data_IF_119312127498
#
_entry.id   IF_119312127498
#
_cell.length_a   1.000
_cell.length_b   1.000
_cell.length_c   1.000
_cell.angle_alpha   90.00
_cell.angle_beta   90.00
_cell.angle_gamma   90.00
#
_symmetry.space_group_name_H-M   'P 1'
#
loop_
_entity.id
_entity.type
_entity.pdbx_description
1 polymer ?
#
# COMPACT_ATOMS: atom_id res chain seq x y z
N UNK A 1 18.49 -20.48 2.32
CA UNK A 1 18.87 -18.78 2.81
C UNK A 1 18.41 -18.47 3.93
N UNK A 2 19.24 -17.45 4.50
CA UNK A 2 19.26 -17.31 5.88
C UNK A 2 17.94 -16.36 5.99
N UNK A 3 16.73 -16.59 6.57
CA UNK A 3 15.17 -15.92 6.55
C UNK A 3 15.26 -14.77 7.25
N UNK A 4 16.11 -14.30 7.27
CA UNK A 4 16.37 -12.21 7.83
C UNK A 4 17.26 -11.60 7.07
N UNK A 5 17.22 -12.40 5.43
CA UNK A 5 18.23 -11.18 4.84
C UNK A 5 17.79 -10.77 3.29
N UNK A 6 17.44 -9.28 3.72
CA UNK A 6 16.42 -8.72 2.54
C UNK A 6 17.69 -8.73 0.81
N UNK A 7 16.88 -8.51 -0.06
CA UNK A 7 17.55 -8.49 -1.40
C UNK A 7 18.42 -7.19 -1.12
N UNK A 8 18.23 -5.79 -0.99
CA UNK A 8 18.66 -4.69 -0.76
C UNK A 8 18.11 -3.78 0.62
N UNK A 9 19.19 -3.58 0.76
CA UNK A 9 19.10 -2.37 2.07
C UNK A 9 19.79 -1.45 1.99
N UNK A 10 18.51 -0.12 1.16
CA UNK A 10 19.45 1.24 0.95
C UNK A 10 19.28 2.12 2.02
N UNK A 11 20.56 2.57 2.82
CA UNK A 11 20.44 3.38 4.23
C UNK A 11 20.76 4.49 3.39
N UNK A 12 21.65 4.83 2.34
CA UNK A 12 22.28 6.02 1.70
C UNK A 12 20.95 6.78 0.94
N UNK A 13 21.63 8.19 0.79
CA UNK A 13 20.67 8.98 0.31
C UNK A 13 21.08 9.47 -1.29
N UNK A 14 20.07 10.03 -2.37
CA UNK A 14 20.34 10.78 -3.99
C UNK A 14 21.09 9.55 -4.30
N UNK A 15 20.51 7.70 -4.25
CA UNK A 15 20.81 7.08 -4.79
C UNK A 15 19.67 6.91 -5.95
N UNK A 16 20.18 6.37 -7.43
CA UNK A 16 19.51 6.31 -8.15
C UNK A 16 19.42 4.92 -8.65
N UNK A 17 18.48 3.87 -8.29
CA UNK A 17 18.04 2.02 -8.58
C UNK A 17 17.01 2.28 -10.03
N UNK A 18 17.87 1.90 -11.08
CA UNK A 18 17.40 1.71 -12.40
C UNK A 18 17.45 0.67 -13.21
N UNK A 19 16.24 0.15 -13.63
CA UNK A 19 15.94 -0.92 -14.21
C UNK A 19 16.80 -2.22 -13.93
N UNK A 20 16.55 -3.32 -13.30
CA UNK A 20 16.84 -4.48 -12.91
C UNK A 20 15.55 -4.89 -12.02
N UNK A 21 15.37 -6.23 -11.67
CA UNK A 21 14.47 -6.89 -10.99
C UNK A 21 15.60 -7.58 -9.51
N UNK A 22 14.77 -7.84 -8.57
CA UNK A 22 14.94 -8.14 -7.04
C UNK A 22 14.00 -9.50 -6.78
N UNK A 23 14.45 -10.34 -6.51
CA UNK A 23 13.63 -11.81 -6.54
C UNK A 23 14.47 -12.78 -5.35
N UNK A 24 13.32 -13.69 -4.67
CA UNK A 24 13.37 -14.64 -3.92
C UNK A 24 14.38 -14.01 -2.79
N UNK A 25 14.38 -12.97 -2.22
CA UNK A 25 14.67 -12.45 -0.69
C UNK A 25 14.01 -13.24 0.21
N UNK A 26 14.84 -13.21 0.98
CA UNK A 26 14.41 -14.12 2.18
C UNK A 26 13.47 -13.48 3.25
N UNK A 27 13.45 -11.95 2.99
CA UNK A 27 12.64 -11.05 3.65
C UNK A 27 12.46 -9.84 2.59
N UNK A 28 12.66 -8.69 3.08
CA UNK A 28 11.99 -7.72 1.86
C UNK A 28 12.77 -7.89 0.55
N UNK A 29 12.44 -7.80 -0.38
CA UNK A 29 12.76 -7.67 -1.74
C UNK A 29 14.21 -6.20 -1.20
N UNK A 30 13.46 -5.12 -1.00
CA UNK A 30 14.38 -3.89 -0.75
C UNK A 30 13.87 -3.36 0.45
N UNK A 31 14.55 -2.53 1.32
CA UNK A 31 14.23 -2.17 2.90
C UNK A 31 14.41 -0.32 2.46
N UNK A 32 14.06 0.18 1.61
CA UNK A 32 14.64 1.71 1.31
C UNK A 32 14.52 2.59 2.99
N UNK A 33 15.53 2.97 3.12
CA UNK A 33 15.82 3.21 4.81
C UNK A 33 16.30 5.01 4.17
N UNK A 34 17.48 5.25 3.31
CA UNK A 34 17.74 6.53 3.28
C UNK A 34 16.55 7.54 2.42
N UNK A 35 17.32 8.86 2.25
CA UNK A 35 16.33 10.12 1.89
C UNK A 35 16.93 10.48 0.55
N UNK A 36 16.16 11.04 -0.53
CA UNK A 36 15.93 11.29 -1.93
C UNK A 36 16.46 10.69 -2.62
N UNK A 37 16.05 9.28 -2.63
CA UNK A 37 16.50 8.35 -3.73
C UNK A 37 15.32 8.61 -4.92
N UNK A 38 16.16 7.87 -5.71
CA UNK A 38 14.95 7.52 -7.00
C UNK A 38 14.55 6.13 -7.30
N UNK A 39 14.18 5.23 -6.78
CA UNK A 39 13.92 3.66 -7.70
C UNK A 39 12.76 3.50 -8.80
N UNK A 40 13.54 3.12 -10.04
CA UNK A 40 12.89 3.50 -11.44
C UNK A 40 12.82 2.26 -12.10
N UNK A 41 11.57 1.75 -12.30
CA UNK A 41 11.39 0.94 -13.41
C UNK A 41 11.83 -0.53 -12.62
N UNK A 42 11.57 -0.81 -11.43
CA UNK A 42 12.61 -1.63 -10.61
C UNK A 42 11.31 -2.90 -10.71
N UNK A 43 11.78 -4.36 -10.62
CA UNK A 43 10.59 -5.42 -10.35
C UNK A 43 11.21 -5.44 -8.88
N UNK A 44 10.42 -6.10 -8.46
CA UNK A 44 10.24 -6.96 -6.99
C UNK A 44 9.01 -7.96 -7.26
N UNK A 45 9.59 -9.45 -7.18
CA UNK A 45 9.14 -10.64 -7.75
C UNK A 45 9.63 -11.83 -6.66
N UNK A 46 8.80 -12.56 -6.00
CA UNK A 46 8.55 -13.52 -5.62
C UNK A 46 9.66 -13.57 -4.29
N UNK A 47 9.29 -12.62 -3.17
CA UNK A 47 10.30 -12.04 -2.48
C UNK A 47 9.84 -13.01 -1.31
N UNK A 48 10.13 -13.15 0.20
CA UNK A 48 9.53 -13.61 1.26
C UNK A 48 8.82 -12.94 2.48
N UNK A 49 8.84 -11.28 2.31
CA UNK A 49 8.38 -10.43 2.78
C UNK A 49 7.81 -9.45 1.22
N UNK A 50 7.49 -8.18 2.02
CA UNK A 50 7.04 -7.16 1.29
C UNK A 50 8.36 -7.13 0.13
N UNK A 51 7.75 -6.77 -1.33
CA UNK A 51 8.86 -6.07 -1.91
C UNK A 51 9.43 -4.82 -1.97
N UNK A 52 9.02 -4.01 -1.75
CA UNK A 52 10.09 -2.69 -1.30
C UNK A 52 9.05 -2.38 -0.10
N UNK A 53 9.47 -1.60 1.25
CA UNK A 53 9.31 -1.47 2.12
C UNK A 53 10.41 -0.54 2.56
N UNK A 54 9.73 1.24 2.82
CA UNK A 54 9.98 2.29 2.99
C UNK A 54 9.94 2.47 4.65
N UNK A 55 10.84 2.15 5.46
CA UNK A 55 11.20 2.45 6.84
C UNK A 55 12.55 2.49 7.19
N UNK A 56 12.52 2.93 8.65
CA UNK A 56 13.98 3.04 9.06
C UNK A 56 14.74 1.56 9.50
N UNK A 57 16.22 1.57 9.08
CA UNK A 57 16.75 0.52 9.10
C UNK A 57 17.56 0.48 10.71
N UNK A 58 18.16 1.90 10.29
CA UNK A 58 18.84 1.82 12.01
C UNK A 58 17.73 2.59 13.09
N UNK A 59 17.32 1.77 14.21
CA UNK A 59 16.43 1.52 15.12
C UNK A 59 16.79 2.60 16.15
N UNK A 60 18.27 3.54 16.31
CA UNK A 60 18.27 5.09 16.74
C UNK A 60 17.69 5.85 16.23
N UNK A 61 17.15 5.81 14.56
CA UNK A 61 16.03 6.70 14.33
C UNK A 61 15.18 6.83 15.04
N UNK A 62 14.80 7.98 15.80
CA UNK A 62 13.51 7.46 17.13
C UNK A 62 12.11 8.45 16.27
N UNK A 63 12.60 9.50 15.21
CA UNK A 63 11.34 10.55 15.37
C UNK A 63 11.40 10.24 13.36
N UNK A 64 10.22 11.08 13.43
CA UNK A 64 10.01 10.84 11.81
C UNK A 64 10.27 11.78 11.04
N UNK A 65 11.30 12.77 11.63
CA UNK A 65 12.28 13.45 10.99
C UNK A 65 14.03 12.82 10.24
N UNK A 66 13.91 11.42 11.26
CA UNK A 66 14.82 10.59 11.12
C UNK A 66 15.10 9.50 10.19
N UNK A 67 13.64 9.44 9.68
CA UNK A 67 13.02 7.96 8.58
C UNK A 67 13.14 8.69 7.72
N UNK A 68 13.10 7.45 6.61
CA UNK A 68 13.29 8.17 4.79
C UNK A 68 11.98 9.02 4.76
N UNK A 69 12.73 9.82 4.05
CA UNK A 69 11.81 11.20 3.44
C UNK A 69 12.46 11.21 1.72
N UNK A 70 11.33 12.37 1.49
CA UNK A 70 11.19 12.38 -0.08
C UNK A 70 11.92 11.28 -1.24
N UNK A 71 11.42 10.36 -0.97
CA UNK A 71 11.85 9.48 -2.12
C UNK A 71 10.88 8.96 -3.08
N UNK A 72 11.19 9.18 -4.44
CA UNK A 72 10.73 8.50 -5.59
C UNK A 72 10.08 7.46 -5.83
N UNK A 73 9.43 6.49 -6.21
CA UNK A 73 9.74 4.96 -6.61
C UNK A 73 8.68 5.55 -8.29
N UNK A 74 9.19 5.13 -8.60
CA UNK A 74 8.28 5.69 -10.34
C UNK A 74 8.38 4.47 -11.04
N UNK A 75 7.04 4.23 -11.78
CA UNK A 75 7.07 3.02 -12.84
C UNK A 75 7.63 1.46 -12.08
N UNK A 76 7.56 1.34 -10.79
CA UNK A 76 8.05 0.09 -10.55
C UNK A 76 7.27 -1.34 -11.21
N UNK A 77 7.38 -2.09 -10.56
CA UNK A 77 6.27 -3.39 -10.71
C UNK A 77 6.65 -4.36 -9.19
N UNK A 78 5.91 -4.74 -8.33
CA UNK A 78 5.92 -5.45 -7.38
C UNK A 78 4.83 -6.51 -7.16
N UNK A 79 5.41 -8.05 -7.15
CA UNK A 79 4.18 -9.06 -7.66
C UNK A 79 4.65 -10.42 -6.98
N UNK A 80 3.84 -11.11 -6.54
CA UNK A 80 4.17 -12.32 -6.39
C UNK A 80 5.13 -12.74 -5.07
N UNK A 81 5.25 -11.71 -4.02
CA UNK A 81 5.66 -11.54 -2.44
C UNK A 81 4.80 -12.60 -1.94
N UNK A 82 5.60 -12.73 -1.18
CA UNK A 82 4.73 -14.14 0.02
C UNK A 82 5.76 -14.16 0.97
N UNK A 83 5.00 -14.14 2.90
CA UNK A 83 5.73 -14.88 3.46
C UNK A 83 4.91 -16.30 3.67
N UNK A 84 5.67 -17.34 3.36
CA UNK A 84 5.16 -18.54 3.34
C UNK A 84 5.08 -18.87 4.78
N UNK A 85 5.99 -18.03 5.72
CA UNK A 85 5.04 -18.56 7.42
C UNK A 85 4.06 -18.12 7.69
N UNK A 86 3.31 -17.02 7.45
CA UNK A 86 2.27 -16.29 8.19
C UNK A 86 1.13 -16.18 7.22
N UNK A 87 1.81 -15.85 5.87
CA UNK A 87 0.78 -15.29 4.32
C UNK A 87 0.59 -14.11 5.06
N UNK A 88 0.84 -13.16 5.81
CA UNK A 88 0.56 -11.92 6.40
C UNK A 88 2.04 -11.11 5.60
N UNK A 89 1.94 -9.64 5.87
CA UNK A 89 3.02 -8.80 5.60
C UNK A 89 3.39 -8.26 4.38
N UNK A 90 3.44 -9.43 3.52
CA UNK A 90 4.09 -9.25 2.26
C UNK A 90 3.41 -8.86 1.54
N UNK A 91 3.27 -7.58 1.30
CA UNK A 91 2.63 -6.22 0.39
C UNK A 91 3.74 -6.36 -0.92
N UNK A 92 2.94 -5.42 -2.12
CA UNK A 92 3.44 -5.26 -3.08
C UNK A 92 4.42 -4.10 -2.47
N UNK A 93 4.13 -3.12 -1.97
CA UNK A 93 4.83 -1.91 -1.66
C UNK A 93 4.44 -1.96 -0.02
N UNK A 94 5.21 -1.34 0.74
CA UNK A 94 4.87 -0.59 1.72
C UNK A 94 5.94 0.84 2.37
N UNK A 95 4.74 1.62 2.96
CA UNK A 95 5.68 2.92 3.20
C UNK A 95 4.88 3.00 4.93
N UNK A 96 5.40 2.32 5.67
CA UNK A 96 4.93 1.56 7.18
C UNK A 96 5.68 1.84 8.48
N UNK A 97 5.52 1.87 9.52
CA UNK A 97 5.72 1.56 11.11
C UNK A 97 6.67 3.06 11.16
N UNK A 98 7.70 3.49 10.08
CA UNK A 98 8.62 4.74 10.25
C UNK A 98 9.30 5.03 9.00
N UNK A 99 8.38 5.68 8.36
CA UNK A 99 8.45 6.18 7.11
C UNK A 99 8.41 7.99 7.99
N UNK A 100 8.75 8.71 6.77
CA UNK A 100 8.97 10.05 6.80
C UNK A 100 8.25 10.96 5.87
N UNK A 101 8.27 11.93 6.09
CA UNK A 101 7.59 12.80 4.80
C UNK A 101 7.83 12.86 3.40
N UNK A 102 6.76 13.25 2.32
CA UNK A 102 7.22 13.82 1.24
C UNK A 102 7.56 12.46 -0.04
N UNK A 103 7.38 11.03 0.40
CA UNK A 103 7.39 9.97 -0.29
C UNK A 103 6.37 9.84 -1.35
N UNK A 104 6.78 9.52 -2.60
CA UNK A 104 6.10 9.47 -3.08
C UNK A 104 6.07 7.67 -4.60
N UNK A 105 5.15 7.27 -4.54
CA UNK A 105 4.62 6.21 -5.83
C UNK A 105 4.15 6.90 -7.14
N UNK A 106 4.86 6.69 -8.10
CA UNK A 106 4.07 7.37 -9.66
C UNK A 106 3.97 6.03 -10.30
N UNK A 107 3.27 6.04 -11.09
CA UNK A 107 2.90 5.02 -12.36
C UNK A 107 3.32 3.64 -11.67
N UNK A 108 3.42 3.05 -10.58
CA UNK A 108 3.38 1.65 -9.93
C UNK A 108 2.82 0.54 -10.15
N UNK A 109 2.97 -0.52 -10.46
CA UNK A 109 1.62 -1.41 -10.00
C UNK A 109 2.04 -2.92 -9.11
N UNK A 110 1.31 -2.82 -8.19
CA UNK A 110 0.97 -4.19 -7.41
C UNK A 110 0.10 -5.24 -7.50
N UNK A 111 0.32 -6.52 -7.62
CA UNK A 111 -0.18 -7.64 -8.07
C UNK A 111 0.08 -8.92 -7.41
N UNK A 112 -0.54 -9.79 -7.36
CA UNK A 112 -0.84 -11.03 -6.82
C UNK A 112 0.05 -11.41 -5.34
N UNK A 113 0.52 -10.65 -4.56
CA UNK A 113 0.72 -10.24 -3.25
C UNK A 113 0.31 -10.99 -2.33
N UNK A 114 0.49 -11.94 -1.16
CA UNK A 114 -0.25 -12.52 -0.58
C UNK A 114 -0.58 -11.22 0.64
N UNK A 115 -0.47 -10.34 0.66
CA UNK A 115 -1.24 -9.51 1.89
C UNK A 115 -1.48 -8.33 0.99
N UNK A 116 -1.28 -7.04 1.27
CA UNK A 116 -1.73 -5.95 0.58
C UNK A 116 -0.96 -5.33 -0.75
N UNK A 117 -1.78 -4.27 -1.87
CA UNK A 117 -0.70 -4.13 -2.91
C UNK A 117 0.14 -2.92 -2.36
N UNK A 118 -0.20 -2.06 -1.29
CA UNK A 118 0.47 -1.02 -0.97
C UNK A 118 -0.55 -1.32 0.88
N UNK A 119 0.71 -0.86 1.86
CA UNK A 119 0.56 -0.95 3.08
C UNK A 119 1.20 0.00 3.41
N UNK A 120 0.33 1.53 4.14
CA UNK A 120 0.58 2.21 4.98
C UNK A 120 0.23 2.54 6.38
N UNK A 121 0.76 1.02 7.11
CA UNK A 121 0.13 1.33 8.56
C UNK A 121 1.37 1.81 9.39
N UNK A 122 0.62 2.72 10.36
CA UNK A 122 1.12 3.31 11.49
C UNK A 122 0.61 2.47 12.61
N UNK A 123 1.83 2.72 13.46
CA UNK A 123 1.81 1.77 15.13
C UNK A 123 1.96 2.36 16.21
N UNK A 124 1.15 2.58 17.23
CA UNK A 124 1.13 3.12 18.39
C UNK A 124 2.49 3.10 19.28
N UNK A 125 2.91 2.50 18.81
CA UNK A 125 4.46 2.73 19.63
C UNK A 125 5.56 3.07 18.72
N UNK A 126 5.07 3.69 17.54
CA UNK A 126 5.76 4.45 16.71
C UNK A 126 5.47 6.05 16.56
N UNK A 127 4.04 6.08 16.68
CA UNK A 127 3.38 7.25 16.73
C UNK A 127 3.15 7.60 14.80
N UNK A 128 2.44 8.69 14.50
CA UNK A 128 2.23 8.90 13.27
C UNK A 128 3.25 8.63 11.89
N UNK A 129 3.34 8.30 10.92
CA UNK A 129 3.69 8.66 9.40
C UNK A 129 3.72 9.51 8.54
N UNK A 130 4.70 9.74 8.10
CA UNK A 130 4.81 11.00 6.95
C UNK A 130 3.49 11.05 6.14
N UNK A 131 3.50 12.36 5.35
CA UNK A 131 2.52 12.28 4.19
C UNK A 131 2.83 11.00 2.77
N UNK A 132 2.49 9.93 2.30
CA UNK A 132 2.83 9.42 1.26
C UNK A 132 1.49 9.98 0.08
N UNK A 133 2.58 10.28 -1.06
CA UNK A 133 1.73 10.46 -2.19
C UNK A 133 1.65 9.00 -3.41
N UNK A 134 0.51 8.32 -3.55
CA UNK A 134 0.27 7.39 -4.67
C UNK A 134 -0.95 7.80 -5.56
N UNK A 135 0.28 7.84 -6.63
CA UNK A 135 -0.22 8.50 -7.58
C UNK A 135 -0.48 7.75 -9.27
N UNK A 136 -1.26 7.70 -10.25
CA UNK A 136 -1.24 6.85 -11.42
C UNK A 136 -0.81 5.61 -11.52
N UNK A 137 -1.13 4.77 -10.17
CA UNK A 137 -1.17 3.56 -9.43
C UNK A 137 -2.14 2.47 -9.69
N UNK A 138 -1.87 1.35 -9.73
CA UNK A 138 -2.13 -0.15 -9.95
C UNK A 138 -2.20 -0.93 -9.06
N UNK A 139 -3.21 -1.56 -8.77
CA UNK A 139 -3.48 -2.36 -7.30
C UNK A 139 -4.33 -3.53 -8.03
N UNK A 140 -4.03 -5.08 -7.74
CA UNK A 140 -5.10 -5.81 -8.47
C UNK A 140 -4.49 -7.39 -7.94
N UNK A 141 -5.49 -8.33 -7.95
CA UNK A 141 -5.69 -9.88 -7.48
C UNK A 141 -4.25 -9.88 -6.27
N UNK A 142 -4.21 -8.68 -5.18
CA UNK A 142 -3.37 -9.23 -3.65
C UNK A 142 -4.25 -9.67 -3.05
N UNK A 143 -3.74 -10.77 -1.98
CA UNK A 143 -4.59 -11.60 -1.09
C UNK A 143 -4.59 -12.92 -1.80
N UNK A 144 -4.06 -13.22 -3.33
CA UNK A 144 -4.39 -14.30 -4.03
C UNK A 144 -2.63 -14.96 -4.83
N UNK A 145 -2.73 -16.03 -4.42
CA UNK A 145 -1.70 -16.73 -5.27
C UNK A 145 -1.42 -16.46 -6.48
N UNK A 146 -0.55 -16.54 -7.38
CA UNK A 146 -0.41 -16.76 -9.17
C UNK A 146 -1.27 -17.75 -9.58
N UNK A 147 -1.88 -18.69 -8.89
CA UNK A 147 -3.02 -19.36 -9.91
C UNK A 147 -4.04 -18.87 -8.89
N UNK A 148 -4.79 -18.04 -8.51
CA UNK A 148 -5.57 -17.07 -8.33
C UNK A 148 -6.40 -18.01 -6.54
N UNK A 149 -5.34 -18.65 -6.25
CA UNK A 149 -6.47 -19.22 -4.73
C UNK A 149 -6.09 -17.93 -3.89
N UNK A 150 -7.14 -17.61 -3.27
CA UNK A 150 -7.42 -16.71 -2.17
C UNK A 150 -6.43 -17.07 -0.76
N UNK A 151 -5.64 -16.47 0.33
CA UNK A 151 -5.20 -16.55 1.48
C UNK A 151 -6.43 -16.18 2.46
N UNK A 152 -6.12 -17.17 2.95
CA UNK A 152 -7.29 -16.79 4.60
C UNK A 152 -6.90 -16.27 5.95
N UNK A 153 -5.38 -15.81 5.92
CA UNK A 153 -5.10 -14.97 6.81
C UNK A 153 -4.77 -13.41 6.37
N UNK A 154 -4.42 -13.16 5.40
CA UNK A 154 -3.95 -12.13 5.06
C UNK A 154 -5.19 -10.93 5.24
N UNK A 155 -4.70 -9.47 4.95
CA UNK A 155 -5.59 -8.63 4.22
C UNK A 155 -6.36 -8.43 2.72
N UNK A 156 -5.03 -8.69 2.42
CA UNK A 156 -5.30 -8.81 0.49
C UNK A 156 -6.07 -7.27 -0.17
N UNK A 157 -5.92 -6.14 0.59
CA UNK A 157 -6.43 -4.77 -0.25
C UNK A 157 -5.67 -4.21 -1.05
N UNK A 158 -6.06 -3.72 -2.04
CA UNK A 158 -5.64 -2.47 -3.03
C UNK A 158 -4.47 -2.12 -2.54
N UNK A 159 -5.03 -1.01 -1.32
CA UNK A 159 -4.60 0.06 -1.15
C UNK A 159 -5.02 0.38 0.74
N UNK A 160 -4.40 0.05 1.69
CA UNK A 160 -4.61 -0.04 2.81
C UNK A 160 -3.75 1.09 3.19
N UNK A 161 -4.34 2.49 3.75
CA UNK A 161 -3.81 3.66 3.92
C UNK A 161 -4.35 3.97 5.99
N UNK A 162 -3.52 3.25 6.37
CA UNK A 162 -3.42 3.42 7.76
C UNK A 162 -3.63 2.27 8.68
N UNK A 163 -3.56 2.45 10.06
CA UNK A 163 -3.72 1.58 11.23
C UNK A 163 -3.79 1.86 12.45
N UNK A 164 -3.84 1.50 13.64
CA UNK A 164 -4.08 1.61 14.83
C UNK A 164 -4.72 2.94 15.62
N UNK A 165 -5.56 3.83 14.70
CA UNK A 165 -6.09 4.52 15.04
C UNK A 165 -5.52 5.79 14.72
N UNK A 166 -4.52 5.60 14.15
CA UNK A 166 -3.25 6.96 13.88
C UNK A 166 -3.45 7.87 12.34
N UNK A 167 -3.59 8.98 12.88
CA UNK A 167 -3.85 9.94 11.86
C UNK A 167 -2.57 10.35 10.66
N UNK A 168 -3.09 10.01 9.50
CA UNK A 168 -1.70 10.78 8.40
C UNK A 168 -2.87 11.01 6.66
N UNK A 169 -2.34 12.14 7.11
CA UNK A 169 -2.99 12.95 5.82
C UNK A 169 -2.41 12.08 4.34
N UNK A 170 -2.71 10.80 3.69
CA UNK A 170 -1.76 10.72 2.71
C UNK A 170 -3.20 10.94 1.49
N UNK A 171 -2.48 11.01 0.15
CA UNK A 171 -2.74 11.40 -1.27
C UNK A 171 -2.80 10.33 -1.93
N UNK A 172 -4.13 10.28 -2.58
CA UNK A 172 -4.20 9.36 -3.60
C UNK A 172 -4.63 9.82 -4.32
N UNK A 173 -4.18 9.65 -6.16
CA UNK A 173 -4.87 10.10 -7.28
C UNK A 173 -4.81 9.22 -8.57
N UNK A 174 -5.84 9.48 -9.06
CA UNK A 174 -5.53 8.47 -10.25
C UNK A 174 -5.15 7.31 -10.19
N UNK A 175 -5.19 6.16 -9.32
CA UNK A 175 -5.54 4.99 -8.78
C UNK A 175 -6.50 4.21 -9.29
N UNK A 176 -6.23 2.76 -9.59
CA UNK A 176 -6.97 1.73 -10.10
C UNK A 176 -6.65 0.45 -9.05
N UNK A 177 -7.94 0.03 -8.59
CA UNK A 177 -8.06 -1.08 -8.07
C UNK A 177 -8.87 -2.30 -8.41
N UNK A 178 -8.11 -3.43 -9.00
CA UNK A 178 -9.58 -3.82 -9.24
C UNK A 178 -9.20 -5.60 -8.51
N UNK A 179 -10.02 -6.64 -8.32
CA UNK A 179 -9.69 -7.92 -8.19
C UNK A 179 -9.08 -8.65 -6.64
N UNK A 180 -8.95 -7.44 -5.62
CA UNK A 180 -8.08 -7.71 -4.68
C UNK A 180 -9.36 -8.71 -3.48
N UNK A 181 -8.13 -9.25 -2.86
CA UNK A 181 -9.07 -10.29 -1.90
C UNK A 181 -10.36 -9.42 -0.76
N UNK A 182 -9.85 -8.33 -0.52
CA UNK A 182 -10.79 -7.54 0.23
C UNK A 182 -10.75 -6.30 -0.20
N UNK A 183 -10.69 -4.93 0.25
CA UNK A 183 -11.21 -3.57 -0.64
C UNK A 183 -10.09 -3.36 -1.35
N UNK A 184 -10.27 -2.68 -2.56
CA UNK A 184 -10.05 -1.88 -3.11
C UNK A 184 -9.31 -1.14 -2.51
N UNK A 185 -9.71 0.03 -2.01
CA UNK A 185 -8.89 1.23 -0.75
C UNK A 185 -9.89 1.06 0.24
N UNK A 186 -8.93 1.19 1.23
CA UNK A 186 -9.02 1.33 3.10
C UNK A 186 -8.57 2.29 3.41
N UNK A 187 -9.15 3.30 4.43
CA UNK A 187 -8.76 3.70 5.71
C UNK A 187 -8.33 2.93 6.73
N UNK A 188 -8.63 1.54 7.03
CA UNK A 188 -7.56 0.47 7.85
C UNK A 188 -7.63 1.44 9.27
N UNK A 189 -8.54 2.50 10.00
CA UNK A 189 -8.80 3.00 10.94
C UNK A 189 -8.11 4.19 11.07
N UNK A 190 -7.28 4.76 9.80
CA UNK A 190 -6.84 6.09 10.04
C UNK A 190 -7.63 7.11 10.32
N UNK A 191 -8.03 8.07 10.89
CA UNK A 191 -9.09 9.04 10.82
C UNK A 191 -8.91 9.96 10.34
N UNK A 192 -7.90 10.31 9.86
CA UNK A 192 -7.21 11.59 8.85
C UNK A 192 -6.79 11.34 7.55
N UNK A 193 -7.48 10.67 6.52
CA UNK A 193 -6.86 10.49 5.50
C UNK A 193 -7.05 12.29 4.59
N UNK A 194 -6.22 12.19 3.80
CA UNK A 194 -5.59 13.54 3.25
C UNK A 194 -6.82 13.90 1.44
N UNK A 195 -6.81 13.16 0.88
CA UNK A 195 -7.46 12.91 -0.88
C UNK A 195 -7.58 11.52 -1.04
N UNK A 196 -8.45 11.11 -1.39
CA UNK A 196 -8.78 10.32 -2.77
C UNK A 196 -9.45 10.46 -3.86
N UNK A 197 -8.78 10.91 -4.94
CA UNK A 197 -9.50 11.86 -5.81
C UNK A 197 -8.99 10.87 -7.67
N UNK A 198 -9.97 11.28 -8.12
CA UNK A 198 -9.92 10.53 -9.88
C UNK A 198 -9.60 8.59 -9.49
N UNK A 199 -10.00 8.04 -8.25
CA UNK A 199 -9.71 6.74 -8.14
C UNK A 199 -11.14 5.62 -8.55
N UNK A 200 -10.87 4.50 -8.84
CA UNK A 200 -11.80 3.99 -9.43
C UNK A 200 -11.01 2.34 -8.95
N UNK A 201 -12.34 1.83 -8.41
CA UNK A 201 -12.60 0.61 -7.77
C UNK A 201 -13.52 -0.84 -8.31
N UNK A 202 -12.77 -1.58 -8.76
CA UNK A 202 -13.85 -2.43 -9.19
C UNK A 202 -13.59 -4.42 -8.66
N UNK A 203 -14.35 -4.72 -9.04
CA UNK A 203 -14.74 -6.30 -8.54
C UNK A 203 -13.54 -6.42 -7.34
N UNK A 204 -13.69 -5.18 -6.29
CA UNK A 204 -12.70 -6.12 -5.37
C UNK A 204 -13.93 -6.81 -3.87
N UNK A 205 -13.28 -7.22 -3.53
CA UNK A 205 -14.35 -8.74 -2.50
C UNK A 205 -14.11 -10.39 -3.17
N UNK A 206 -12.91 -10.91 -3.61
CA UNK A 206 -12.61 -11.72 -3.90
C UNK A 206 -13.31 -12.71 -2.91
N UNK A 207 -14.06 -14.20 -3.43
CA UNK A 207 -14.39 -14.91 -2.40
C UNK A 207 -15.59 -14.54 -1.45
N UNK A 208 -16.04 -13.42 -2.12
CA UNK A 208 -16.82 -12.47 -1.37
C UNK A 208 -16.97 -12.59 0.61
N UNK A 209 -15.77 -11.98 0.94
CA UNK A 209 -15.16 -11.46 1.86
C UNK A 209 -15.98 -10.04 2.71
N UNK A 210 -17.17 -9.92 1.78
CA UNK A 210 -17.55 -8.79 2.68
C UNK A 210 -16.99 -7.41 2.96
N UNK A 211 -15.63 -6.95 1.40
CA UNK A 211 -15.16 -5.71 1.84
C UNK A 211 -15.87 -5.13 0.52
N UNK A 212 -16.03 -4.28 1.01
CA UNK A 212 -16.17 -2.98 -0.54
C UNK A 212 -15.23 -2.84 -1.28
N UNK A 213 -15.37 -2.18 -2.28
CA UNK A 213 -14.86 -1.13 -3.32
C UNK A 213 -13.59 0.08 -2.24
N UNK A 214 -14.53 0.56 -1.75
CA UNK A 214 -14.37 1.66 -0.83
C UNK A 214 -14.69 1.67 0.75
N UNK A 215 -13.63 1.49 1.54
CA UNK A 215 -14.08 1.42 3.09
C UNK A 215 -13.22 2.38 3.48
N UNK A 216 -13.68 3.49 3.67
CA UNK A 216 -13.00 4.46 4.19
C UNK A 216 -13.95 5.69 5.19
N UNK A 217 -14.79 5.01 5.50
CA UNK A 217 -15.91 5.44 6.96
C UNK A 217 -15.47 5.39 8.27
N UNK A 218 -14.30 5.28 8.33
CA UNK A 218 -13.18 5.53 9.97
C UNK A 218 -12.75 6.95 9.83
N UNK A 219 -12.56 7.57 8.43
CA UNK A 219 -11.89 8.92 8.77
C UNK A 219 -12.99 9.45 8.65
N UNK A 220 -12.42 10.55 9.65
CA UNK A 220 -13.37 11.38 10.47
C UNK A 220 -13.37 13.00 10.82
N UNK A 221 -11.77 13.28 9.72
CA UNK A 221 -11.43 14.27 9.58
C UNK A 221 -12.33 15.23 8.40
N UNK A 222 -12.81 16.33 8.51
CA UNK A 222 -13.77 17.05 7.79
C UNK A 222 -13.48 17.67 6.68
N UNK A 223 -11.65 18.19 6.67
CA UNK A 223 -11.10 18.14 5.74
C UNK A 223 -10.39 17.10 4.80
N UNK A 224 -10.88 16.20 4.74
CA UNK A 224 -10.54 14.79 3.76
C UNK A 224 -11.59 15.24 2.53
N UNK A 225 -10.64 15.01 1.91
CA UNK A 225 -11.14 14.51 0.30
C UNK A 225 -11.75 13.57 -0.87
N UNK A 226 -12.58 13.68 -0.96
CA UNK A 226 -13.38 12.16 -1.66
C UNK A 226 -14.17 12.39 -3.09
N UNK A 227 -13.04 12.66 -4.22
CA UNK A 227 -13.79 13.58 -5.46
C UNK A 227 -13.78 12.38 -6.73
N UNK A 228 -14.57 12.53 -7.74
CA UNK A 228 -14.52 11.59 -9.03
C UNK A 228 -14.11 10.05 -8.36
N UNK A 229 -14.87 9.72 -7.70
CA UNK A 229 -14.67 8.06 -7.28
C UNK A 229 -15.47 7.31 -8.00
N UNK A 230 -14.78 5.91 -8.90
CA UNK A 230 -15.74 5.05 -9.40
C UNK A 230 -15.76 3.52 -8.19
N UNK A 231 -17.25 3.21 -8.01
CA UNK A 231 -17.28 1.89 -8.07
C UNK A 231 -17.95 1.18 -8.54
N UNK A 232 -17.44 0.23 -9.28
CA UNK A 232 -18.15 -1.07 -10.34
C UNK A 232 -18.25 -2.05 -9.53
N UNK A 233 -19.27 -3.35 -9.30
CA UNK A 233 -19.54 -4.52 -9.29
C UNK A 233 -20.29 -5.46 -10.79
N UNK A 234 -19.47 -6.26 -10.88
CA UNK A 234 -20.73 -6.73 -12.30
C UNK A 234 -21.30 -7.37 -11.72
N UNK A 235 -22.50 -8.04 -12.34
CA UNK A 235 -23.79 -9.06 -11.59
C UNK A 235 -23.00 -10.16 -10.77
N UNK A 236 -21.94 -10.45 -11.07
CA UNK A 236 -21.53 -11.87 -10.47
C UNK A 236 -21.14 -11.81 -8.49
N UNK A 237 -20.59 -10.78 -8.57
CA UNK A 237 -20.08 -9.63 -7.33
C UNK A 237 -20.87 -8.77 -6.59
N UNK A 238 -22.20 -9.41 -5.79
CA UNK A 238 -23.08 -8.00 -5.39
C UNK A 238 -22.58 -7.77 -4.34
N UNK A 239 -22.26 -6.23 -3.75
CA UNK A 239 -21.77 -5.78 -2.57
C UNK A 239 -22.37 -4.67 -2.30
N UNK A 240 -22.87 -3.83 -1.47
CA UNK A 240 -23.31 -2.65 -0.89
C UNK A 240 -22.47 -1.86 -1.14
N UNK A 241 -22.62 -0.95 -1.40
CA UNK A 241 -21.21 0.77 -1.82
C UNK A 241 -20.04 0.72 -1.11
N UNK A 242 -19.69 1.23 -1.91
CA UNK A 242 -18.60 2.15 -1.02
C UNK A 242 -19.25 2.74 0.06
N UNK A 243 -18.61 2.09 1.57
CA UNK A 243 -18.61 2.73 2.86
C UNK A 243 -17.31 4.12 2.95
N UNK A 244 -18.05 5.49 1.95
CA UNK A 244 -17.29 6.50 2.30
C UNK A 244 -18.31 7.33 3.01
N UNK A 245 -17.20 7.48 4.10
CA UNK A 245 -17.69 8.58 5.38
C UNK A 245 -16.59 9.18 5.95
N UNK A 246 -15.69 10.24 5.47
CA UNK A 246 -15.52 11.71 6.32
C UNK A 246 -16.82 12.17 6.38
N UNK A 247 -16.20 13.79 6.92
CA UNK A 247 -17.23 14.84 6.46
C UNK A 247 -17.20 14.98 5.49
N UNK A 248 -16.91 14.82 4.58
CA UNK A 248 -16.76 14.85 3.16
C UNK A 248 -18.64 15.04 2.90
N UNK A 249 -19.29 16.21 2.89
CA UNK A 249 -19.74 16.89 1.94
C UNK A 249 -19.82 16.55 0.28
N UNK A 250 -18.95 16.23 -0.18
CA UNK A 250 -18.51 16.19 -1.75
C UNK A 250 -17.92 14.45 -2.15
N UNK A 251 -18.58 13.84 -1.54
CA UNK A 251 -18.79 11.93 -1.95
C UNK A 251 -19.26 11.98 -3.29
N UNK A 252 -18.68 12.16 -4.20
CA UNK A 252 -19.37 11.76 -5.15
C UNK A 252 -18.64 10.45 -6.20
N UNK A 253 -19.71 9.82 -6.36
CA UNK A 253 -18.74 8.41 -6.97
C UNK A 253 -20.36 7.70 -7.79
N UNK A 254 -20.09 7.78 -8.70
CA UNK A 254 -20.88 7.00 -9.88
C UNK A 254 -21.07 5.54 -9.59
#
# INVERSE_FOLDING_TARGET
>A
ADGSKRGIVLDGDYWHFYDFEITKAADNGMLLSGNNNKIERMVFNDNQDTGLQLSRYNTSAATIADWPSNNLILNCTSKNNCDNASMENADGFAAKLTCGEGNVFDGCMAYNNSDDGWDLFAKSATGPIGVVTIQNCIAFRNGFTEFGEGYSNCDGNGFKLGGSGIGSAHILKNCLAFENLHCGFTDNNNPKLGSLTNCTAVNNNGEGTGKPNFSCYRCTDPGAIFENLMSYYDDSVFMSDAKLKGGASNDKYV
#
